data_IF_672468635148
#
_entry.id   IF_672468635148
#
_cell.length_a   1.000
_cell.length_b   1.000
_cell.length_c   1.000
_cell.angle_alpha   90.00
_cell.angle_beta   90.00
_cell.angle_gamma   90.00
#
_symmetry.space_group_name_H-M   'P 1'
#
loop_
_entity.id
_entity.type
_entity.pdbx_description
1 polymer ?
#
# COMPACT_ATOMS: atom_id res chain seq x y z
N UNK A 1 15.43 20.33 -48.70
CA UNK A 1 14.14 20.71 -48.51
C UNK A 1 14.08 20.99 -47.19
N UNK A 2 13.71 22.18 -46.48
CA UNK A 2 13.53 22.34 -44.86
C UNK A 2 11.88 22.63 -45.08
N UNK A 3 11.23 21.79 -43.84
CA UNK A 3 10.18 22.17 -43.49
C UNK A 3 10.50 22.41 -41.81
N UNK A 4 10.45 23.77 -41.61
CA UNK A 4 10.21 24.57 -40.76
C UNK A 4 8.31 24.52 -40.19
N UNK A 5 8.42 24.58 -39.20
CA UNK A 5 6.80 24.63 -38.53
C UNK A 5 6.68 24.06 -37.34
N UNK A 6 5.84 25.06 -35.88
CA UNK A 6 5.93 26.68 -36.24
C UNK A 6 6.02 26.61 -34.77
N UNK A 7 6.53 27.51 -33.82
CA UNK A 7 6.97 28.05 -32.76
C UNK A 7 6.14 29.38 -32.54
N UNK A 8 4.99 29.55 -31.77
CA UNK A 8 4.01 30.21 -31.71
C UNK A 8 3.20 29.91 -30.44
N UNK A 9 3.43 30.65 -29.15
CA UNK A 9 2.72 31.26 -28.27
C UNK A 9 3.08 32.08 -26.89
N UNK A 10 2.27 32.77 -27.12
CA UNK A 10 2.36 34.26 -26.63
C UNK A 10 2.16 34.29 -25.22
N UNK A 11 3.76 34.97 -24.63
CA UNK A 11 3.28 35.15 -23.57
C UNK A 11 2.73 36.61 -22.65
N UNK A 12 1.63 36.02 -22.01
CA UNK A 12 0.91 36.85 -21.46
C UNK A 12 1.14 36.60 -19.54
N UNK A 13 1.80 37.74 -18.97
CA UNK A 13 2.30 36.88 -17.72
C UNK A 13 1.39 38.35 -16.90
N UNK A 14 0.53 37.52 -15.78
CA UNK A 14 0.13 38.10 -14.66
C UNK A 14 -0.48 36.99 -13.69
N UNK A 15 0.26 36.44 -12.70
CA UNK A 15 -0.06 35.84 -11.59
C UNK A 15 1.35 34.74 -11.32
N UNK A 16 2.09 34.84 -10.03
CA UNK A 16 3.19 34.42 -9.57
C UNK A 16 2.67 32.80 -9.18
N UNK A 17 2.96 32.08 -10.19
CA UNK A 17 3.58 30.55 -10.35
C UNK A 17 4.63 30.48 -10.97
N UNK A 18 5.41 30.18 -9.73
CA UNK A 18 6.72 29.31 -10.78
C UNK A 18 6.87 28.06 -10.52
N UNK A 19 6.20 27.62 -11.82
CA UNK A 19 6.57 26.34 -12.39
C UNK A 19 7.91 26.03 -12.31
N UNK A 20 8.41 25.69 -11.25
CA UNK A 20 9.15 24.44 -11.17
C UNK A 20 9.53 23.56 -12.21
N UNK A 21 9.59 23.70 -13.26
CA UNK A 21 9.90 22.06 -14.17
C UNK A 21 11.05 21.15 -13.33
N UNK A 22 10.89 20.21 -12.93
CA UNK A 22 11.37 19.32 -12.82
C UNK A 22 11.93 18.80 -13.82
N UNK A 23 13.25 19.14 -13.98
CA UNK A 23 14.47 18.14 -15.39
C UNK A 23 14.20 17.02 -15.04
N UNK A 24 13.23 15.70 -15.69
CA UNK A 24 13.62 14.34 -15.15
C UNK A 24 14.07 13.52 -16.31
N UNK A 25 15.44 13.36 -16.21
CA UNK A 25 16.39 12.68 -17.06
C UNK A 25 15.39 11.25 -16.94
N UNK A 26 14.86 11.32 -18.86
CA UNK A 26 14.46 10.48 -19.02
C UNK A 26 15.84 9.32 -19.53
N UNK A 27 15.58 8.44 -18.72
CA UNK A 27 16.67 7.44 -19.10
C UNK A 27 15.85 6.33 -20.12
N UNK A 28 14.67 6.31 -20.75
CA UNK A 28 14.34 6.02 -21.55
C UNK A 28 14.18 4.21 -21.65
N UNK A 29 14.05 3.88 -20.27
CA UNK A 29 14.30 2.29 -19.82
C UNK A 29 12.31 2.05 -19.36
N UNK A 30 11.59 3.24 -19.43
CA UNK A 30 9.78 2.52 -19.03
C UNK A 30 8.99 2.55 -19.72
N UNK A 31 8.74 1.75 -20.72
CA UNK A 31 8.04 1.54 -21.46
C UNK A 31 6.30 1.69 -20.96
N UNK A 32 6.04 1.85 -20.05
CA UNK A 32 4.90 2.41 -19.07
C UNK A 32 4.35 3.72 -19.78
N UNK A 33 3.07 3.56 -19.77
CA UNK A 33 2.08 5.23 -19.65
C UNK A 33 1.97 6.02 -18.58
N UNK A 34 2.84 6.84 -18.19
CA UNK A 34 2.78 7.47 -16.35
C UNK A 34 1.64 8.06 -16.59
N UNK A 35 1.21 7.86 -15.23
CA UNK A 35 -0.48 8.02 -15.16
C UNK A 35 0.19 9.10 -13.43
N UNK A 36 -1.16 10.13 -13.52
CA UNK A 36 -0.92 11.17 -12.54
C UNK A 36 -2.30 11.25 -12.26
N UNK A 37 -2.07 11.34 -10.98
CA UNK A 37 -3.07 11.44 -9.88
C UNK A 37 -2.92 12.67 -8.90
N UNK A 38 -4.18 13.67 -8.58
CA UNK A 38 -4.07 15.13 -8.23
C UNK A 38 -4.83 15.25 -7.05
N UNK A 39 -4.64 15.23 -5.53
CA UNK A 39 -5.54 15.47 -4.69
C UNK A 39 -5.28 16.58 -3.61
N UNK A 40 -6.46 17.39 -3.48
CA UNK A 40 -6.52 18.48 -2.86
C UNK A 40 -7.74 18.27 -1.13
N UNK A 41 -7.06 18.18 -0.39
CA UNK A 41 -7.57 18.06 1.16
C UNK A 41 -7.21 19.26 2.11
N UNK A 42 -7.92 19.79 2.57
CA UNK A 42 -7.40 20.80 3.38
C UNK A 42 -6.40 21.61 3.40
N UNK A 43 -6.48 22.14 1.90
CA UNK A 43 -5.44 23.19 1.55
C UNK A 43 -3.49 22.14 1.65
N UNK A 44 -3.70 21.17 1.57
CA UNK A 44 -2.82 20.50 1.48
C UNK A 44 -2.99 19.74 -0.51
N UNK A 45 -1.74 20.20 -0.95
CA UNK A 45 -2.22 19.27 -2.76
C UNK A 45 -1.14 18.23 -2.71
N UNK A 46 -1.48 17.12 -3.40
CA UNK A 46 -1.04 15.82 -3.31
C UNK A 46 -0.77 15.71 -4.67
N UNK A 47 0.44 15.20 -5.30
CA UNK A 47 0.69 15.24 -7.03
C UNK A 47 1.18 13.60 -6.37
N UNK A 48 0.23 12.70 -7.17
CA UNK A 48 1.17 11.65 -7.37
C UNK A 48 1.36 10.92 -8.70
N UNK A 49 2.82 10.61 -9.32
CA UNK A 49 3.46 9.82 -10.47
C UNK A 49 3.41 8.16 -10.38
N UNK A 50 2.91 7.57 -11.12
CA UNK A 50 3.35 6.25 -11.33
C UNK A 50 3.82 6.05 -13.01
N UNK A 51 4.42 5.09 -13.07
CA UNK A 51 4.96 4.33 -13.99
C UNK A 51 3.83 3.63 -14.58
N UNK A 52 2.75 3.48 -14.03
CA UNK A 52 1.33 2.56 -14.57
C UNK A 52 0.49 1.68 -13.44
N UNK A 53 -0.34 1.54 -14.03
CA UNK A 53 -1.64 0.73 -13.30
C UNK A 53 -2.23 -0.57 -13.47
N UNK A 54 -1.08 -1.59 -14.05
CA UNK A 54 -1.25 -3.09 -14.77
C UNK A 54 0.24 -2.90 -14.90
N UNK A 55 0.69 -4.07 -14.16
CA UNK A 55 2.14 -5.02 -13.82
C UNK A 55 2.73 -5.58 -14.29
N UNK A 56 3.36 -6.28 -14.72
CA UNK A 56 4.21 -7.84 -15.16
C UNK A 56 5.03 -7.91 -14.67
N UNK A 57 5.55 -9.53 -14.53
CA UNK A 57 6.68 -9.95 -14.36
C UNK A 57 7.81 -9.56 -14.53
N UNK A 58 9.13 -8.97 -13.57
CA UNK A 58 9.85 -8.40 -14.58
C UNK A 58 10.12 -6.45 -14.04
N UNK A 59 8.63 -6.02 -14.10
CA UNK A 59 8.45 -4.79 -14.15
C UNK A 59 8.53 -4.62 -12.79
N UNK A 60 8.89 -3.00 -12.02
CA UNK A 60 9.01 -2.31 -10.69
C UNK A 60 8.00 -1.24 -10.77
N UNK A 61 7.17 -1.22 -9.96
CA UNK A 61 6.44 0.12 -9.82
C UNK A 61 7.26 1.17 -9.38
N UNK A 62 7.24 2.03 -9.97
CA UNK A 62 7.67 3.91 -9.36
C UNK A 62 6.65 4.63 -9.29
N UNK A 63 6.90 5.07 -7.81
CA UNK A 63 5.67 5.61 -6.95
C UNK A 63 6.37 7.33 -7.04
N UNK A 64 6.52 8.21 -7.38
CA UNK A 64 7.15 9.43 -6.96
C UNK A 64 5.54 10.53 -6.55
N UNK A 65 5.64 10.96 -5.23
CA UNK A 65 5.15 11.57 -4.34
C UNK A 65 5.32 13.49 -3.98
N UNK A 66 4.72 14.00 -4.29
CA UNK A 66 4.71 15.47 -4.06
C UNK A 66 3.95 15.47 -3.14
N UNK A 67 4.02 16.54 -1.85
CA UNK A 67 3.24 17.27 -1.56
C UNK A 67 3.10 18.45 -0.98
N UNK A 68 2.18 19.58 -1.27
CA UNK A 68 2.36 20.74 -1.09
C UNK A 68 1.41 21.41 0.08
N UNK A 69 2.09 22.16 0.66
CA UNK A 69 1.55 23.39 1.67
C UNK A 69 0.86 24.60 1.16
N UNK A 70 -0.58 24.28 0.58
CA UNK A 70 -0.81 25.70 -0.28
C UNK A 70 -1.73 26.48 1.06
N UNK A 71 -1.62 25.68 1.92
CA UNK A 71 -2.36 26.77 3.15
C UNK A 71 -1.18 28.29 3.86
N UNK A 72 -1.80 29.27 3.59
CA UNK A 72 -0.85 30.43 4.13
C UNK A 72 -0.41 30.75 5.46
N UNK A 73 -0.26 29.65 5.87
CA UNK A 73 0.13 29.16 7.32
C UNK A 73 0.77 27.47 7.36
N UNK A 74 1.81 27.46 8.21
CA UNK A 74 2.86 26.26 8.65
C UNK A 74 1.42 25.47 8.91
N UNK A 75 1.85 23.88 8.59
CA UNK A 75 1.12 22.91 9.16
C UNK A 75 2.39 21.88 9.46
N UNK A 76 2.45 21.56 10.95
CA UNK A 76 2.65 20.32 11.64
C UNK A 76 2.19 19.17 12.03
N UNK A 77 3.58 17.99 11.19
CA UNK A 77 3.52 17.22 10.90
C UNK A 77 4.11 15.80 11.81
N UNK A 78 3.42 15.27 12.34
CA UNK A 78 4.21 13.62 12.69
C UNK A 78 5.07 12.55 11.58
N UNK A 79 6.47 12.23 12.08
CA UNK A 79 6.82 11.77 10.91
C UNK A 79 7.02 10.69 11.54
N UNK A 80 6.53 9.32 11.14
CA UNK A 80 6.63 7.87 10.98
C UNK A 80 7.70 7.60 10.69
N UNK A 81 8.31 6.86 11.75
CA UNK A 81 10.00 6.02 11.32
C UNK A 81 11.08 6.91 10.84
N UNK A 82 10.46 8.76 11.47
CA UNK A 82 12.00 9.58 10.66
C UNK A 82 11.06 9.78 9.38
N UNK A 83 10.22 9.56 8.73
CA UNK A 83 9.46 10.18 7.47
C UNK A 83 8.16 11.04 7.65
N UNK A 84 8.30 12.09 6.65
CA UNK A 84 6.85 12.57 6.37
C UNK A 84 6.04 11.76 5.92
N UNK A 85 5.97 11.09 4.46
CA UNK A 85 5.50 10.89 4.08
C UNK A 85 5.37 9.23 3.80
N UNK A 86 4.41 8.20 3.84
CA UNK A 86 4.69 6.88 3.81
C UNK A 86 4.11 6.67 2.24
N UNK A 87 4.51 5.63 2.04
CA UNK A 87 4.25 4.56 0.42
C UNK A 87 4.21 3.14 0.97
N UNK A 88 3.33 2.65 0.64
CA UNK A 88 2.72 1.17 0.43
C UNK A 88 2.16 0.58 -0.84
N UNK A 89 2.28 -0.57 -0.70
CA UNK A 89 1.50 -1.00 -1.61
C UNK A 89 1.34 -2.33 -0.99
N UNK A 90 0.01 -2.48 -0.76
CA UNK A 90 -1.04 -3.39 -0.05
C UNK A 90 -1.73 -4.13 -0.91
N UNK A 91 -1.73 -5.50 -1.03
CA UNK A 91 -2.51 -6.31 -1.75
C UNK A 91 -4.06 -6.48 -1.06
N UNK A 92 -4.82 -6.42 -2.16
CA UNK A 92 -6.35 -6.43 -1.97
C UNK A 92 -7.27 -7.70 -1.10
N UNK A 93 -6.32 -9.59 -1.51
CA UNK A 93 -6.71 -10.28 -0.55
C UNK A 93 -5.79 -10.91 0.53
N UNK A 94 -4.62 -10.17 0.48
CA UNK A 94 -3.84 -10.45 1.55
C UNK A 94 -3.09 -9.34 2.52
N UNK A 95 -2.88 -9.85 3.61
CA UNK A 95 -2.93 -8.62 4.89
C UNK A 95 -0.81 -9.05 4.02
N UNK A 96 -0.71 -8.41 3.15
CA UNK A 96 1.06 -8.15 2.63
C UNK A 96 0.78 -7.06 2.11
N UNK A 97 1.94 -6.31 1.98
CA UNK A 97 3.07 -5.25 1.06
C UNK A 97 3.49 -5.44 0.28
N UNK A 98 3.85 -5.02 -0.72
CA UNK A 98 5.08 -4.90 -1.46
C UNK A 98 6.27 -4.79 -0.58
N UNK A 99 7.69 -5.12 -0.83
CA UNK A 99 8.77 -5.09 -0.95
C UNK A 99 9.15 -3.44 -1.34
N UNK A 100 9.57 -2.71 -0.17
CA UNK A 100 10.58 -1.26 -1.46
C UNK A 100 12.07 -1.44 -1.32
N UNK A 101 12.49 -0.82 -2.30
CA UNK A 101 13.86 -1.29 -2.69
C UNK A 101 14.78 0.37 -2.14
N UNK A 102 14.26 1.13 -0.76
CA UNK A 102 14.95 2.24 -0.42
C UNK A 102 14.85 1.33 1.21
N UNK A 103 14.60 0.13 1.57
CA UNK A 103 14.44 -0.14 3.36
C UNK A 103 13.44 0.34 3.89
N UNK A 104 12.49 -0.47 4.79
CA UNK A 104 12.13 0.18 5.60
C UNK A 104 12.83 0.84 6.61
N UNK A 105 12.07 2.43 6.70
CA UNK A 105 13.32 3.20 7.90
C UNK A 105 13.30 2.29 8.79
N UNK A 106 14.40 2.04 9.83
CA UNK A 106 14.12 1.24 10.93
C UNK A 106 13.97 1.85 12.16
N UNK A 107 12.46 1.56 12.74
CA UNK A 107 11.73 1.99 13.97
C UNK A 107 12.37 1.85 14.73
N UNK A 108 13.39 2.32 15.20
CA UNK A 108 14.10 1.91 16.64
C UNK A 108 13.62 2.60 17.76
N UNK A 109 12.83 2.06 18.36
CA UNK A 109 11.96 2.10 19.64
C UNK A 109 10.00 2.85 19.61
N UNK A 110 9.91 2.91 20.64
CA UNK A 110 8.49 3.48 21.11
C UNK A 110 8.19 4.80 20.62
N UNK A 111 7.26 4.22 20.28
CA UNK A 111 6.33 5.78 18.80
C UNK A 111 6.39 6.98 19.76
N UNK A 112 7.13 8.10 19.88
CA UNK A 112 7.55 9.31 20.02
C UNK A 112 7.67 9.71 18.77
N UNK A 113 6.86 9.92 17.25
CA UNK A 113 6.45 10.57 16.70
C UNK A 113 7.40 11.85 16.25
N UNK A 114 8.30 12.09 15.88
CA UNK A 114 9.04 13.31 15.69
C UNK A 114 8.53 14.39 14.97
N UNK A 115 8.51 15.40 15.97
CA UNK A 115 7.36 16.57 14.30
C UNK A 115 8.17 17.15 13.54
N UNK A 116 7.59 17.13 12.68
CA UNK A 116 8.13 17.88 10.95
C UNK A 116 7.19 19.00 10.88
N UNK A 117 7.55 20.26 10.22
CA UNK A 117 7.21 21.71 9.49
C UNK A 117 7.03 21.64 9.03
N UNK A 118 5.92 21.83 7.90
CA UNK A 118 5.83 22.41 6.64
C UNK A 118 5.89 23.79 6.58
N UNK A 119 6.15 24.46 6.01
CA UNK A 119 5.76 26.64 5.89
C UNK A 119 4.76 26.50 5.13
N UNK A 120 4.17 27.35 4.36
CA UNK A 120 3.26 27.74 3.36
C UNK A 120 4.24 27.31 2.12
N UNK A 121 3.57 27.12 0.96
CA UNK A 121 4.16 26.86 -0.10
C UNK A 121 5.58 25.78 0.01
N UNK A 122 5.75 25.35 1.04
CA UNK A 122 6.73 24.22 1.32
C UNK A 122 6.29 22.54 0.55
N UNK A 123 7.19 22.45 0.00
CA UNK A 123 7.18 20.74 -0.44
C UNK A 123 7.61 19.70 -0.41
N UNK A 124 6.82 18.57 0.03
CA UNK A 124 8.18 17.23 0.49
C UNK A 124 7.67 16.32 -0.71
N UNK A 125 9.07 15.57 -1.05
CA UNK A 125 8.31 14.79 -1.90
C UNK A 125 9.59 13.43 -1.65
N UNK A 126 8.94 12.20 -2.17
CA UNK A 126 9.62 11.22 -2.21
C UNK A 126 9.44 10.40 -3.20
N UNK A 127 10.40 9.55 -3.42
CA UNK A 127 10.05 8.81 -4.59
C UNK A 127 10.70 7.16 -4.37
N UNK A 128 9.71 6.08 -4.37
CA UNK A 128 10.36 4.58 -3.63
C UNK A 128 9.82 3.83 -5.17
N UNK A 129 10.84 2.69 -5.39
CA UNK A 129 10.98 1.65 -5.85
C UNK A 129 10.01 0.30 -5.56
N UNK A 130 9.07 -0.37 -5.98
CA UNK A 130 8.57 -1.77 -5.44
C UNK A 130 8.65 -2.45 -6.38
N UNK A 131 9.74 -3.93 -6.16
CA UNK A 131 9.90 -4.61 -6.99
C UNK A 131 8.30 -5.83 -6.68
N UNK A 132 8.18 -6.12 -7.61
CA UNK A 132 6.68 -7.15 -7.42
C UNK A 132 6.86 -8.72 -5.99
N UNK A 133 7.27 -8.26 -5.69
CA UNK A 133 7.78 -9.46 -4.80
C UNK A 133 7.48 -8.26 -2.82
N UNK A 134 6.78 -10.10 -2.19
CA UNK A 134 6.47 -9.64 -1.31
C UNK A 134 7.35 -10.27 0.38
N UNK A 135 7.69 -10.06 1.30
CA UNK A 135 8.03 -11.02 2.31
C UNK A 135 7.96 -12.03 2.38
N UNK A 136 8.75 -13.16 3.01
CA UNK A 136 8.12 -14.25 3.04
C UNK A 136 8.47 -14.36 4.78
N UNK A 137 9.78 -13.72 5.01
CA UNK A 137 10.44 -13.53 6.38
C UNK A 137 11.51 -12.54 6.30
N UNK A 138 12.64 -12.16 7.49
CA UNK A 138 13.12 -11.17 7.52
C UNK A 138 14.38 -10.89 6.56
N UNK A 139 14.30 -12.34 5.78
CA UNK A 139 15.65 -12.35 4.67
C UNK A 139 15.46 -12.82 3.26
N UNK A 140 14.02 -13.27 3.49
CA UNK A 140 13.72 -13.94 2.05
C UNK A 140 12.12 -13.28 1.15
N UNK A 141 12.26 -12.83 0.18
CA UNK A 141 11.07 -12.25 -0.33
C UNK A 141 10.67 -13.65 -1.58
N UNK A 142 9.16 -13.64 -2.18
CA UNK A 142 8.90 -14.24 -3.24
C UNK A 142 8.01 -13.25 -4.15
N UNK A 143 8.01 -13.54 -5.42
CA UNK A 143 6.98 -13.12 -6.36
C UNK A 143 5.52 -12.64 -5.66
N UNK A 144 5.17 -11.37 -5.91
CA UNK A 144 4.19 -11.04 -5.18
C UNK A 144 2.55 -12.15 -6.07
N UNK A 145 1.61 -12.63 -5.73
CA UNK A 145 0.51 -13.17 -6.31
C UNK A 145 -0.17 -12.13 -7.37
N UNK A 146 -0.33 -12.81 -8.11
CA UNK A 146 -1.78 -11.93 -9.40
C UNK A 146 -2.68 -11.50 -8.59
N UNK A 147 -2.87 -10.08 -8.95
CA UNK A 147 -4.33 -9.40 -7.95
C UNK A 147 -4.38 -8.38 -8.18
N UNK A 148 -5.10 -7.49 -6.92
CA UNK A 148 -5.73 -6.39 -7.63
C UNK A 148 -4.48 -5.83 -6.03
N UNK A 149 -3.98 -4.79 -6.14
CA UNK A 149 -2.98 -3.97 -5.03
C UNK A 149 -3.86 -2.61 -5.48
N UNK A 150 -3.31 -1.77 -3.91
CA UNK A 150 -3.15 -0.44 -4.04
C UNK A 150 -2.24 0.24 -3.39
N UNK A 151 -2.08 1.44 -4.53
CA UNK A 151 -0.59 2.52 -3.62
C UNK A 151 -1.08 3.06 -2.31
N UNK A 152 -1.19 3.21 -1.23
CA UNK A 152 -1.31 4.09 -0.19
C UNK A 152 -0.27 4.82 0.34
N UNK A 153 -0.75 5.86 0.15
CA UNK A 153 0.35 7.51 0.57
C UNK A 153 -0.26 8.19 1.65
N UNK A 154 0.13 8.14 2.91
CA UNK A 154 -0.23 8.75 4.09
C UNK A 154 0.44 9.89 4.39
N UNK A 155 0.03 10.95 5.06
CA UNK A 155 0.06 11.70 6.11
C UNK A 155 -0.47 12.15 6.94
N UNK A 156 0.63 12.57 8.23
CA UNK A 156 -0.19 12.50 9.41
C UNK A 156 -0.37 14.19 9.63
N UNK A 157 -1.30 15.02 9.43
CA UNK A 157 -0.53 16.43 10.20
C UNK A 157 -1.39 16.67 11.51
N UNK A 158 -1.00 16.95 12.63
CA UNK A 158 -1.08 16.82 13.70
C UNK A 158 -2.35 17.84 14.98
N UNK A 159 -3.29 19.01 13.24
CA UNK A 159 -3.97 19.87 13.65
C UNK A 159 -4.99 19.55 12.97
N UNK A 160 -5.25 18.62 11.71
CA UNK A 160 -6.23 18.33 10.97
C UNK A 160 -6.73 16.69 10.89
N UNK A 161 -7.20 16.44 10.21
CA UNK A 161 -7.68 14.39 9.84
C UNK A 161 -6.26 13.73 9.13
N UNK A 162 -5.72 12.72 9.20
CA UNK A 162 -5.07 12.31 8.07
C UNK A 162 -4.77 12.32 6.94
N UNK A 163 -3.92 12.54 6.01
CA UNK A 163 -4.00 12.49 4.76
C UNK A 163 -3.97 10.92 4.27
N UNK A 164 -5.11 10.26 3.53
CA UNK A 164 -4.78 9.32 3.69
C UNK A 164 -5.24 8.49 1.88
N UNK A 165 -4.95 8.00 0.92
CA UNK A 165 -5.01 7.58 -0.44
C UNK A 165 -4.79 6.72 -0.91
N UNK A 166 -5.60 6.37 -1.76
CA UNK A 166 -5.56 4.53 -2.25
C UNK A 166 -5.74 4.95 -3.73
N UNK A 167 -4.83 4.33 -4.36
CA UNK A 167 -4.25 4.38 -5.67
C UNK A 167 -4.83 2.90 -6.26
N UNK A 168 -6.10 2.18 -6.73
CA UNK A 168 -5.89 0.92 -7.20
C UNK A 168 -5.07 0.84 -8.68
N UNK A 169 -4.40 -0.24 -8.39
CA UNK A 169 -3.40 -1.03 -9.28
C UNK A 169 -3.57 -2.53 -9.90
N UNK A 170 -3.28 -3.67 -10.60
CA UNK A 170 -3.17 -4.89 -11.03
C UNK A 170 -1.49 -5.40 -10.95
N UNK A 171 -1.06 -6.59 -10.51
CA UNK A 171 -0.27 -7.41 -10.98
C UNK A 171 -0.60 -8.51 -12.13
N UNK A 172 -0.25 -8.58 -12.65
CA UNK A 172 -0.70 -9.70 -13.79
C UNK A 172 0.66 -10.39 -13.75
N UNK A 173 1.16 -11.36 -12.90
CA UNK A 173 2.65 -12.19 -13.04
C UNK A 173 2.26 -13.84 -12.42
N UNK A 174 2.64 -14.96 -12.72
CA UNK A 174 2.45 -15.90 -12.08
C UNK A 174 3.82 -16.31 -10.82
N UNK A 175 3.23 -16.85 -9.77
CA UNK A 175 4.47 -17.32 -8.48
C UNK A 175 3.82 -18.78 -9.46
N UNK A 176 4.64 -19.43 -9.43
CA UNK A 176 4.39 -21.05 -9.62
C UNK A 176 4.61 -21.76 -8.61
N UNK A 177 5.75 -21.24 -7.29
CA UNK A 177 6.05 -21.39 -6.26
C UNK A 177 4.96 -21.32 -5.27
N UNK A 178 4.20 -20.25 -5.25
CA UNK A 178 3.41 -19.54 -3.85
C UNK A 178 1.60 -20.22 -4.04
N UNK A 179 1.42 -21.37 -3.18
CA UNK A 179 -0.12 -21.99 -3.09
C UNK A 179 -1.14 -20.73 -3.51
N UNK A 180 -1.84 -20.76 -3.58
CA UNK A 180 -2.98 -19.90 -3.98
C UNK A 180 -3.74 -19.98 -2.43
N UNK A 181 -3.53 -18.28 -1.87
CA UNK A 181 -4.54 -18.54 -0.19
C UNK A 181 -5.78 -19.23 -0.50
N UNK A 182 -6.56 -19.06 -1.69
CA UNK A 182 -7.67 -19.89 -2.08
C UNK A 182 -7.86 -21.48 -1.49
N UNK A 183 -6.50 -21.90 -2.54
CA UNK A 183 -6.67 -23.61 -2.26
C UNK A 183 -6.05 -23.82 -1.03
N UNK A 184 -4.65 -23.33 -0.54
CA UNK A 184 -4.99 -23.54 1.08
C UNK A 184 -6.16 -23.06 2.23
N UNK A 185 -6.70 -22.62 1.63
CA UNK A 185 -7.94 -22.16 2.47
C UNK A 185 -9.04 -23.18 2.56
N UNK A 186 -9.00 -23.96 1.54
CA UNK A 186 -10.25 -25.15 1.37
C UNK A 186 -9.25 -26.33 1.88
N UNK A 187 -7.46 -26.46 1.57
CA UNK A 187 -7.93 -27.91 2.41
C UNK A 187 -7.30 -27.39 3.67
N UNK A 188 -6.91 -26.25 4.76
CA UNK A 188 -7.60 -25.74 5.79
C UNK A 188 -8.82 -26.11 6.39
N UNK A 189 -9.90 -26.12 5.94
CA UNK A 189 -11.03 -26.00 6.33
C UNK A 189 -11.11 -27.62 6.24
N UNK A 190 -10.15 -28.44 5.86
CA UNK A 190 -10.78 -30.14 5.72
C UNK A 190 -9.98 -30.69 7.04
N UNK A 191 -9.27 -30.15 7.95
CA UNK A 191 -8.98 -30.48 8.54
C UNK A 191 -10.03 -30.68 10.03
N UNK A 192 -9.23 -31.42 10.60
CA UNK A 192 -10.38 -31.92 11.89
C UNK A 192 -10.64 -31.03 12.98
N UNK A 193 -9.81 -30.63 13.44
CA UNK A 193 -9.81 -28.95 13.92
C UNK A 193 -10.94 -28.09 13.48
N UNK A 194 -10.65 -27.59 11.76
CA UNK A 194 -11.61 -26.51 11.52
C UNK A 194 -13.02 -27.36 11.41
N UNK A 195 -13.31 -28.58 11.12
CA UNK A 195 -14.57 -29.14 11.06
C UNK A 195 -15.15 -29.19 12.70
N UNK A 196 -14.29 -29.53 13.72
CA UNK A 196 -14.78 -29.79 15.24
C UNK A 196 -15.09 -27.97 15.35
N UNK A 197 -14.06 -27.20 15.08
CA UNK A 197 -14.68 -25.82 15.53
C UNK A 197 -16.07 -25.56 14.89
N UNK A 198 -16.07 -25.12 13.51
CA UNK A 198 -17.39 -25.29 12.75
C UNK A 198 -18.52 -25.93 13.19
N UNK A 199 -18.51 -26.61 13.92
CA UNK A 199 -19.31 -27.73 14.57
C UNK A 199 -20.08 -27.22 15.25
N UNK A 200 -19.24 -25.91 16.27
CA UNK A 200 -19.29 -25.10 17.62
C UNK A 200 -20.05 -23.68 17.28
N UNK A 201 -19.29 -23.42 16.21
CA UNK A 201 -19.43 -22.14 16.23
C UNK A 201 -19.92 -21.19 14.68
N UNK A 202 -20.51 -22.48 13.77
CA UNK A 202 -20.93 -22.34 12.45
C UNK A 202 -22.31 -21.75 12.59
N UNK A 203 -22.58 -21.98 13.91
CA UNK A 203 -24.34 -21.86 14.04
C UNK A 203 -24.53 -20.55 13.61
N UNK A 204 -25.20 -19.65 12.75
CA UNK A 204 -24.92 -18.34 12.47
C UNK A 204 -26.54 -18.10 13.07
N UNK A 205 -27.15 -18.58 13.81
CA UNK A 205 -28.24 -17.74 14.67
C UNK A 205 -27.72 -17.10 16.29
N UNK A 206 -26.29 -18.17 16.89
CA UNK A 206 -26.02 -18.15 18.24
C UNK A 206 -24.95 -16.98 17.97
N UNK A 207 -24.28 -17.00 16.61
CA UNK A 207 -22.49 -16.65 16.41
C UNK A 207 -22.34 -16.05 15.34
N UNK A 208 -21.90 -14.73 15.45
CA UNK A 208 -21.75 -14.26 14.10
C UNK A 208 -19.97 -14.74 13.77
N UNK A 209 -19.70 -15.16 12.60
CA UNK A 209 -18.11 -15.82 12.25
C UNK A 209 -17.56 -14.80 11.52
N UNK A 210 -16.60 -14.25 11.50
CA UNK A 210 -15.35 -13.48 10.62
C UNK A 210 -14.56 -14.42 10.69
N UNK A 211 -13.96 -13.56 9.31
CA UNK A 211 -12.70 -14.10 9.03
C UNK A 211 -12.03 -12.51 8.45
N UNK A 212 -10.10 -13.08 8.89
CA UNK A 212 -8.82 -11.69 8.54
C UNK A 212 -8.25 -12.32 7.50
N UNK A 213 -8.08 -11.36 6.62
CA UNK A 213 -7.23 -11.79 5.46
C UNK A 213 -6.23 -12.64 5.79
N UNK A 214 -5.97 -13.31 4.96
CA UNK A 214 -4.68 -14.59 4.78
C UNK A 214 -3.09 -14.00 4.93
N UNK A 215 -2.29 -14.23 5.71
CA UNK A 215 -0.74 -13.42 5.74
C UNK A 215 0.15 -14.32 5.41
N UNK A 216 1.39 -14.50 5.29
CA UNK A 216 2.23 -15.50 5.15
C UNK A 216 2.92 -15.42 6.02
N UNK A 217 3.70 -16.33 6.78
CA UNK A 217 4.78 -16.18 7.99
C UNK A 217 5.19 -17.47 8.15
N UNK A 218 6.65 -17.51 8.35
CA UNK A 218 7.57 -18.94 8.62
C UNK A 218 6.84 -19.44 6.90
N UNK A 219 7.18 -19.24 5.87
CA UNK A 219 6.36 -20.53 5.35
C UNK A 219 5.05 -21.26 4.69
N UNK A 220 4.12 -20.23 5.60
CA UNK A 220 2.90 -20.93 6.06
C UNK A 220 2.33 -19.86 5.92
N UNK A 221 0.87 -20.00 5.03
CA UNK A 221 -0.09 -19.29 4.98
C UNK A 221 -0.91 -19.14 6.73
N UNK A 222 -1.16 -18.37 7.32
CA UNK A 222 -1.91 -17.83 8.29
C UNK A 222 -3.30 -17.66 8.11
N UNK A 223 -4.30 -18.74 8.26
CA UNK A 223 -5.84 -18.43 8.29
C UNK A 223 -6.63 -18.41 9.36
N UNK A 224 -7.07 -17.11 9.88
CA UNK A 224 -8.05 -16.72 10.96
C UNK A 224 -9.25 -16.77 11.08
N UNK A 225 -10.23 -17.37 11.75
CA UNK A 225 -11.48 -17.05 11.90
C UNK A 225 -11.29 -16.44 13.17
N UNK A 226 -12.66 -16.06 13.20
CA UNK A 226 -13.15 -15.30 15.10
C UNK A 226 -14.80 -15.43 14.68
N UNK A 227 -15.43 -16.20 16.06
CA UNK A 227 -16.75 -16.00 16.42
C UNK A 227 -16.95 -15.65 17.32
N UNK A 228 -18.27 -14.49 17.39
CA UNK A 228 -18.41 -13.62 18.17
C UNK A 228 -19.97 -14.05 18.76
N UNK A 229 -20.65 -14.46 20.16
CA UNK A 229 -21.91 -14.07 20.03
C UNK A 229 -23.09 -13.51 19.59
N UNK A 230 -23.68 -13.61 19.44
CA UNK A 230 -25.06 -12.69 18.73
C UNK A 230 -25.61 -12.20 20.23
N UNK A 231 -25.84 -13.38 21.24
CA UNK A 231 -26.58 -13.11 22.12
C UNK A 231 -25.88 -12.17 23.82
N UNK A 232 -24.70 -11.86 23.55
CA UNK A 232 -23.98 -11.30 24.70
C UNK A 232 -23.44 -9.85 24.44
N UNK A 233 -23.85 -9.23 25.39
CA UNK A 233 -22.99 -7.48 25.92
C UNK A 233 -22.00 -7.90 26.66
N UNK A 234 -21.45 -9.14 26.77
CA UNK A 234 -20.29 -9.73 27.76
C UNK A 234 -19.16 -9.76 27.04
N UNK A 235 -17.98 -9.69 27.78
CA UNK A 235 -16.52 -9.55 27.36
C UNK A 235 -15.88 -11.24 27.45
N UNK A 236 -16.62 -12.15 26.42
CA UNK A 236 -15.47 -13.26 26.05
C UNK A 236 -14.92 -12.92 24.94
N UNK A 237 -13.50 -13.50 25.21
CA UNK A 237 -12.41 -13.12 23.92
C UNK A 237 -13.27 -13.55 23.01
N UNK A 238 -13.11 -13.02 21.96
CA UNK A 238 -13.47 -13.60 20.53
C UNK A 238 -12.54 -15.36 20.26
N UNK A 239 -13.64 -16.41 20.08
CA UNK A 239 -13.31 -17.47 20.06
C UNK A 239 -12.63 -17.30 18.50
N UNK A 240 -11.25 -17.63 18.67
CA UNK A 240 -10.14 -18.15 17.37
C UNK A 240 -10.22 -19.00 17.29
N UNK A 241 -9.68 -19.25 15.70
CA UNK A 241 -9.25 -20.35 14.76
C UNK A 241 -8.17 -19.65 14.10
N UNK A 242 -7.17 -20.47 13.82
CA UNK A 242 -5.72 -19.99 13.58
C UNK A 242 -5.16 -21.65 12.44
N UNK A 243 -5.36 -21.53 11.73
CA UNK A 243 -4.81 -23.00 10.72
C UNK A 243 -3.94 -22.52 10.04
N UNK A 244 -2.70 -23.40 9.78
CA UNK A 244 -1.48 -22.88 9.00
C UNK A 244 -1.40 -23.98 8.04
N UNK A 245 -0.90 -23.59 6.64
CA UNK A 245 -0.94 -24.38 5.64
C UNK A 245 0.31 -24.25 4.86
N UNK A 246 1.31 -25.11 4.14
CA UNK A 246 1.96 -24.71 3.79
C UNK A 246 2.34 -23.56 2.16
N UNK A 247 2.89 -22.84 2.44
CA UNK A 247 2.30 -21.93 1.63
C UNK A 247 2.82 -21.87 0.27
N UNK A 248 4.23 -22.85 0.23
CA UNK A 248 5.29 -23.24 -0.80
C UNK A 248 4.80 -24.57 -1.77
N UNK A 249 4.58 -25.10 -3.02
CA UNK A 249 4.89 -26.31 -3.41
C UNK A 249 5.70 -26.69 -3.91
N UNK A 250 5.85 -28.01 -2.83
CA UNK A 250 7.55 -29.01 -3.33
C UNK A 250 7.92 -29.37 -5.02
#
# INVERSE_FOLDING_TARGET
MRKSSWAGLAVFALGIGFFAFVYFWDDGSHSGERKLYDYNINGLELNVVTNGTEFKEGEDIIVEVTLTNELGAPVTYDMQCGEPLQIEIEAAELNNTLVNTNGEPGCDGPDESEKGRMISNEQLSKSVQFPLEIPVNDEETVLAPEGQYSIKISFYPTAQQAFITDIPISINQQNQQLTDPAEAKQEALLTNEAQSWFSLYGDTEKYIVSEELPYLEDNHWVLTWKAKSTDTEDTLEDQKLVLQQPAFTN
#
